data_IF_027748645478
#
_entry.id   IF_027748645478
#
_cell.length_a   1.000
_cell.length_b   1.000
_cell.length_c   1.000
_cell.angle_alpha   90.00
_cell.angle_beta   90.00
_cell.angle_gamma   90.00
#
_symmetry.space_group_name_H-M   'P 1'
#
loop_
_entity.id
_entity.type
_entity.pdbx_description
1 polymer ?
#
# COMPACT_ATOMS: atom_id res chain seq x y z
N UNK A 1 11.91 1.12 16.66
CA UNK A 1 12.79 0.60 15.50
C UNK A 1 14.26 0.41 15.44
N UNK A 2 14.73 -0.55 15.01
CA UNK A 2 15.85 -0.86 14.47
C UNK A 2 16.18 0.44 13.11
N UNK A 3 17.70 0.92 13.72
CA UNK A 3 18.31 1.87 12.52
C UNK A 3 18.56 1.42 11.48
N UNK A 4 18.80 -0.11 11.05
CA UNK A 4 18.40 -0.70 9.83
C UNK A 4 17.65 -0.84 8.91
N UNK A 5 16.45 -0.89 9.77
CA UNK A 5 15.03 -0.26 9.07
C UNK A 5 14.83 1.06 8.53
N UNK A 6 15.36 1.70 9.63
CA UNK A 6 14.63 3.35 9.01
C UNK A 6 15.64 3.24 7.59
N UNK A 7 17.33 2.73 7.54
CA UNK A 7 18.00 3.77 6.72
C UNK A 7 17.08 2.55 5.41
N UNK A 8 16.50 1.73 5.45
CA UNK A 8 16.10 0.90 3.94
C UNK A 8 15.04 1.70 3.89
N UNK A 9 14.16 2.49 4.67
CA UNK A 9 13.28 3.81 4.37
C UNK A 9 13.84 4.97 3.44
N UNK A 10 14.89 5.18 3.92
CA UNK A 10 15.56 6.27 3.72
C UNK A 10 16.60 6.26 2.14
N UNK A 11 16.44 5.07 1.46
CA UNK A 11 16.45 4.82 0.09
C UNK A 11 15.40 5.30 -0.80
N UNK A 12 14.65 5.57 -0.50
CA UNK A 12 13.40 5.95 -1.08
C UNK A 12 13.33 7.93 -1.21
N UNK A 13 13.66 8.29 -1.96
CA UNK A 13 14.27 10.49 -2.43
C UNK A 13 12.41 10.63 -2.04
N UNK A 14 11.64 11.48 -1.90
CA UNK A 14 10.75 12.18 -1.52
C UNK A 14 9.57 11.23 -0.17
N UNK A 15 9.85 10.39 -0.11
CA UNK A 15 9.44 9.22 0.67
C UNK A 15 9.52 10.10 2.61
N UNK A 16 8.85 10.42 3.12
CA UNK A 16 8.58 11.02 4.50
C UNK A 16 9.06 10.17 5.40
N UNK A 17 9.95 10.04 5.84
CA UNK A 17 10.88 9.31 6.88
C UNK A 17 11.10 9.15 7.85
N UNK A 18 9.84 9.84 8.57
CA UNK A 18 9.83 9.67 9.67
C UNK A 18 9.30 8.63 10.40
N UNK A 19 9.73 8.31 12.21
CA UNK A 19 9.56 7.24 12.81
C UNK A 19 8.04 6.51 12.38
N UNK A 20 7.15 7.99 12.63
CA UNK A 20 6.14 7.46 12.99
C UNK A 20 5.16 6.97 11.23
N UNK A 21 5.74 7.96 9.91
CA UNK A 21 5.31 6.55 8.97
C UNK A 21 6.11 5.58 8.78
N UNK A 22 7.47 5.24 9.08
CA UNK A 22 8.74 4.03 9.01
C UNK A 22 7.34 2.87 9.77
N UNK A 23 6.76 3.10 11.27
CA UNK A 23 6.41 2.61 12.19
C UNK A 23 4.70 2.09 10.95
N UNK A 24 4.32 3.21 10.63
CA UNK A 24 3.02 2.78 9.88
C UNK A 24 3.55 1.53 9.01
N UNK A 25 4.46 1.76 8.10
CA UNK A 25 4.83 0.76 6.84
C UNK A 25 5.38 -0.40 7.65
N UNK A 26 5.77 -0.15 8.61
CA UNK A 26 6.41 -1.87 9.55
C UNK A 26 5.15 -2.41 9.90
N UNK A 27 4.16 -1.49 10.30
CA UNK A 27 2.66 -2.56 10.63
C UNK A 27 2.01 -3.08 9.40
N UNK A 28 2.08 -2.02 7.95
CA UNK A 28 2.06 -3.00 7.03
C UNK A 28 2.61 -3.90 6.57
N UNK A 29 3.92 -4.72 6.51
CA UNK A 29 4.48 -5.54 6.85
C UNK A 29 4.33 -6.68 7.35
N UNK A 30 3.84 -6.31 8.68
CA UNK A 30 3.40 -7.47 9.81
C UNK A 30 1.93 -7.78 9.48
N UNK A 31 1.01 -7.04 8.76
CA UNK A 31 0.16 -7.71 8.12
C UNK A 31 -0.32 -8.63 7.04
N UNK A 32 0.38 -7.94 6.32
CA UNK A 32 0.91 -8.67 5.06
C UNK A 32 1.25 -10.22 5.25
N UNK A 33 2.43 -10.51 5.95
CA UNK A 33 3.39 -11.41 6.54
C UNK A 33 2.28 -12.39 7.26
N UNK A 34 1.25 -11.93 8.16
CA UNK A 34 0.63 -12.94 8.67
C UNK A 34 -1.37 -13.10 7.80
N UNK A 35 -1.14 -12.37 6.88
CA UNK A 35 -2.71 -12.38 5.97
C UNK A 35 -2.19 -13.16 5.20
N UNK A 36 -1.04 -13.31 4.73
CA UNK A 36 -0.41 -14.40 3.33
C UNK A 36 0.04 -15.82 3.93
N UNK A 37 -0.23 -16.13 5.27
CA UNK A 37 -0.67 -17.18 5.70
C UNK A 37 -1.79 -18.31 5.51
N UNK A 38 -2.54 -17.34 5.55
CA UNK A 38 -4.49 -17.18 4.98
C UNK A 38 -4.48 -17.44 3.36
N UNK A 39 -4.06 -16.69 2.58
CA UNK A 39 -4.54 -16.38 1.55
C UNK A 39 -3.23 -15.46 0.97
N UNK A 40 -3.14 -15.82 -0.58
CA UNK A 40 -2.51 -15.36 -1.53
C UNK A 40 -2.07 -13.75 -1.72
N UNK A 41 -2.15 -13.24 -0.53
CA UNK A 41 -1.70 -11.28 -0.71
C UNK A 41 -0.50 -10.84 -1.99
N UNK A 42 0.34 -11.55 -1.56
CA UNK A 42 1.88 -11.64 -2.37
C UNK A 42 2.03 -13.14 -2.78
N UNK A 43 3.42 -13.01 -3.61
CA UNK A 43 3.82 -14.77 -3.53
C UNK A 43 4.17 -15.29 -2.16
N UNK A 44 4.30 -16.14 -1.97
CA UNK A 44 4.63 -16.61 -1.02
C UNK A 44 5.52 -17.47 -0.75
N UNK A 45 6.64 -17.28 -1.77
CA UNK A 45 8.05 -17.50 -1.61
C UNK A 45 8.97 -16.47 -1.38
N UNK A 46 8.55 -15.11 -1.08
CA UNK A 46 8.55 -13.96 -0.22
C UNK A 46 7.61 -13.41 0.94
N UNK A 47 8.66 -14.48 2.06
CA UNK A 47 7.53 -14.68 3.42
C UNK A 47 8.48 -13.60 4.14
N UNK A 48 9.52 -13.81 4.38
CA UNK A 48 10.42 -13.13 5.82
C UNK A 48 10.14 -11.47 5.62
N UNK A 49 9.83 -10.84 6.88
CA UNK A 49 9.49 -9.51 6.73
C UNK A 49 10.58 -8.41 5.84
N UNK A 50 11.60 -8.83 6.08
CA UNK A 50 12.51 -7.63 5.40
C UNK A 50 12.29 -7.88 3.65
N UNK A 51 12.21 -9.45 3.35
CA UNK A 51 12.01 -9.51 1.71
C UNK A 51 10.46 -8.69 1.69
N UNK A 52 9.35 -9.03 2.16
CA UNK A 52 8.35 -8.17 2.28
C UNK A 52 8.73 -6.65 2.03
N UNK A 53 9.54 -6.38 3.06
CA UNK A 53 9.62 -4.62 2.88
C UNK A 53 10.89 -3.97 1.45
N UNK A 54 11.43 -4.61 1.36
CA UNK A 54 12.43 -4.43 -0.11
C UNK A 54 11.87 -4.70 -0.93
N UNK A 55 11.16 -5.97 -1.70
CA UNK A 55 10.91 -5.99 -2.58
C UNK A 55 9.54 -5.46 -3.09
N UNK A 56 8.78 -5.29 -1.80
CA UNK A 56 7.21 -4.57 -1.96
C UNK A 56 6.87 -3.19 -1.66
N UNK A 57 7.58 -2.88 -0.13
CA UNK A 57 6.99 -1.90 0.04
C UNK A 57 8.05 -0.52 -0.78
N UNK A 58 8.88 -0.70 -0.08
CA UNK A 58 10.25 0.19 -0.48
C UNK A 58 10.19 0.11 -2.28
N UNK A 59 9.83 -0.85 -3.21
CA UNK A 59 9.62 -0.52 -4.21
C UNK A 59 8.70 0.06 -4.77
N UNK A 60 7.92 -0.33 -4.15
CA UNK A 60 6.18 0.07 -4.74
C UNK A 60 6.43 1.62 -4.22
N UNK A 61 7.19 2.19 -2.93
CA UNK A 61 7.14 3.67 -2.52
C UNK A 61 8.09 4.38 -3.16
N UNK A 62 8.51 4.18 -4.35
CA UNK A 62 9.52 4.99 -5.46
C UNK A 62 8.01 5.17 -6.47
N UNK A 63 6.57 4.62 -6.60
CA UNK A 63 5.81 5.71 -7.32
C UNK A 63 5.11 7.22 -6.52
N UNK A 64 5.63 7.33 -5.23
CA UNK A 64 5.21 8.45 -4.68
C UNK A 64 5.92 10.10 -5.49
N UNK A 65 6.47 10.05 -5.60
CA UNK A 65 7.69 10.78 -6.36
C UNK A 65 6.70 11.24 -7.61
N UNK A 66 5.64 10.47 -7.90
CA UNK A 66 4.97 10.73 -9.63
C UNK A 66 3.56 10.80 -8.81
N UNK A 67 3.47 10.99 -8.02
CA UNK A 67 1.82 11.37 -7.44
C UNK A 67 1.97 12.71 -7.71
N UNK A 68 0.85 13.73 -8.03
CA UNK A 68 0.58 14.83 -8.49
C UNK A 68 -0.73 15.56 -7.54
N UNK A 69 0.06 16.37 -6.59
CA UNK A 69 -0.40 16.33 -5.33
C UNK A 69 -1.48 18.05 -5.76
N UNK A 70 -1.64 18.03 -7.08
CA UNK A 70 -2.34 19.13 -7.60
C UNK A 70 -4.20 18.34 -7.16
N UNK A 71 -3.85 17.08 -7.66
CA UNK A 71 -5.40 16.20 -7.33
C UNK A 71 -6.00 16.17 -6.14
N UNK A 72 -7.04 15.61 -5.86
CA UNK A 72 -7.51 15.15 -4.54
C UNK A 72 -8.12 13.85 -4.49
N UNK A 73 -7.81 13.25 -5.75
CA UNK A 73 -7.84 11.67 -5.71
C UNK A 73 -6.77 10.86 -6.42
N UNK A 74 -6.19 9.86 -6.32
CA UNK A 74 -5.47 8.89 -6.52
C UNK A 74 -6.53 7.92 -7.21
N UNK A 75 -5.80 6.92 -8.50
CA UNK A 75 -6.84 5.53 -8.23
C UNK A 75 -5.36 4.62 -8.43
N UNK A 76 -5.53 3.45 -8.01
CA UNK A 76 -4.44 2.12 -8.61
C UNK A 76 -5.70 1.21 -8.61
N UNK A 77 -5.12 0.84 -9.99
CA UNK A 77 -6.04 -0.41 -10.61
C UNK A 77 -5.48 -1.40 -10.49
N UNK A 78 -6.12 -2.34 -10.30
CA UNK A 78 -5.71 -3.58 -10.10
C UNK A 78 -4.76 -3.83 -8.81
N UNK A 79 -4.67 -3.17 -7.37
CA UNK A 79 -3.94 -2.61 -6.74
C UNK A 79 -3.54 -4.18 -5.99
N UNK A 80 -3.98 -5.65 -5.86
CA UNK A 80 -3.80 -6.62 -5.66
C UNK A 80 -3.54 -6.43 -3.96
N UNK A 81 -2.51 -6.87 -3.42
CA UNK A 81 -2.47 -6.53 -2.00
C UNK A 81 -2.06 -5.43 -1.11
N UNK A 82 -2.58 -4.56 -2.28
CA UNK A 82 -2.43 -2.65 -2.04
C UNK A 82 -1.25 -2.28 -2.26
N UNK A 83 -0.39 -2.65 -3.10
CA UNK A 83 0.90 -1.63 -3.64
C UNK A 83 0.76 -1.54 -4.69
N UNK A 84 0.86 -0.18 -5.24
CA UNK A 84 1.35 0.81 -4.40
C UNK A 84 0.53 1.55 -3.37
N UNK A 85 -1.02 1.28 -3.83
CA UNK A 85 -2.03 1.94 -3.88
C UNK A 85 -1.82 2.73 -2.00
N UNK A 86 -1.84 1.36 -1.01
CA UNK A 86 -1.87 1.58 0.27
C UNK A 86 -0.45 2.14 0.54
N UNK A 87 0.45 2.07 0.56
CA UNK A 87 1.66 2.85 0.69
C UNK A 87 1.52 4.16 0.93
N UNK A 88 1.21 4.38 -0.89
CA UNK A 88 0.76 6.06 -1.23
C UNK A 88 -0.26 6.50 -0.36
N UNK A 89 -1.16 6.07 0.20
CA UNK A 89 -2.31 6.21 1.59
C UNK A 89 -2.10 6.78 2.92
N UNK A 90 -0.84 5.61 3.02
CA UNK A 90 -0.22 5.75 4.56
C UNK A 90 0.50 7.17 4.48
N UNK A 91 1.89 7.44 3.60
CA UNK A 91 2.74 8.77 3.18
C UNK A 91 1.42 9.93 3.25
N UNK A 92 0.30 9.79 2.31
CA UNK A 92 -0.23 10.90 2.22
C UNK A 92 -1.27 11.19 3.65
N UNK A 93 -1.33 10.59 4.29
CA UNK A 93 -1.30 11.03 5.85
C UNK A 93 -0.96 12.07 6.04
N UNK A 94 0.24 12.46 5.80
CA UNK A 94 1.54 13.26 6.48
C UNK A 94 1.71 14.72 5.01
N UNK A 95 2.00 14.07 4.12
CA UNK A 95 1.87 14.78 2.72
C UNK A 95 0.07 15.98 2.48
N UNK A 96 -0.60 14.65 2.43
CA UNK A 96 -1.83 15.69 1.92
C UNK A 96 -2.94 14.60 2.70
N UNK A 97 -3.32 14.99 3.65
CA UNK A 97 -4.60 13.72 4.24
C UNK A 97 -6.13 13.76 3.47
N UNK A 98 -6.39 15.41 2.89
CA UNK A 98 -7.34 15.19 1.96
C UNK A 98 -7.84 14.57 1.01
N UNK A 99 -6.24 13.60 0.30
CA UNK A 99 -6.04 12.80 -0.76
C UNK A 99 -7.33 11.65 -1.07
N UNK A 100 -7.92 11.77 -1.41
CA UNK A 100 -8.71 9.81 -1.82
C UNK A 100 -8.05 9.11 -2.72
N UNK A 101 -7.40 7.96 -2.19
CA UNK A 101 -6.66 6.82 -2.24
C UNK A 101 -7.72 5.75 -2.99
N UNK A 102 -7.91 5.41 -4.39
CA UNK A 102 -9.22 4.31 -4.78
C UNK A 102 -8.48 3.13 -5.31
N UNK A 103 -9.00 2.15 -4.70
CA UNK A 103 -8.37 0.57 -4.58
C UNK A 103 -9.26 -0.15 -5.42
N UNK A 104 -9.22 -0.44 -6.95
CA UNK A 104 -9.70 -1.14 -7.21
C UNK A 104 -9.09 -2.52 -7.46
N UNK A 105 -9.93 -3.62 -7.05
CA UNK A 105 -9.05 -4.69 -6.95
C UNK A 105 -10.27 -6.30 -7.20
N UNK A 106 -10.50 -7.12 -8.11
CA UNK A 106 -11.18 -7.81 -8.20
C UNK A 106 -11.15 -9.39 -7.53
N UNK A 107 -9.95 -9.26 -6.56
CA UNK A 107 -10.63 -10.53 -5.17
C UNK A 107 -11.20 -9.87 -4.58
N UNK A 108 -12.27 -10.59 -3.64
CA UNK A 108 -12.93 -10.48 -2.97
C UNK A 108 -12.17 -10.52 -1.52
N UNK A 109 -11.43 -11.98 -1.77
CA UNK A 109 -10.13 -11.96 -0.44
C UNK A 109 -9.57 -10.76 -0.08
N UNK A 110 -8.85 -10.18 -1.36
CA UNK A 110 -8.37 -9.39 -1.37
C UNK A 110 -8.30 -7.69 -0.89
N UNK A 111 -9.84 -7.78 -1.46
CA UNK A 111 -10.57 -6.47 -1.11
C UNK A 111 -10.89 -6.19 0.81
N UNK A 112 -11.22 -7.73 0.91
CA UNK A 112 -11.37 -7.42 2.96
C UNK A 112 -10.23 -7.25 3.49
N UNK A 113 -9.06 -7.70 2.75
CA UNK A 113 -7.97 -7.38 3.44
C UNK A 113 -7.02 -5.63 3.37
N UNK A 114 -7.74 -5.39 2.31
CA UNK A 114 -7.56 -3.67 2.37
C UNK A 114 -8.32 -3.30 3.29
N UNK A 115 -9.47 -3.52 2.83
CA UNK A 115 -10.85 -3.06 4.06
C UNK A 115 -10.15 -3.10 6.07
N UNK A 116 -9.53 -3.94 6.17
CA UNK A 116 -9.18 -4.02 7.27
C UNK A 116 -7.66 -3.61 7.65
N UNK A 117 -6.92 -3.36 6.65
CA UNK A 117 -5.35 -2.16 6.80
C UNK A 117 -5.49 -0.85 6.60
N UNK A 118 -6.89 -0.90 6.03
CA UNK A 118 -7.11 0.80 5.70
C UNK A 118 -8.32 1.40 7.02
N UNK A 119 -9.05 0.71 7.89
CA UNK A 119 -9.74 0.88 8.74
C UNK A 119 -8.46 0.70 10.06
N UNK A 120 -8.07 -0.01 10.26
CA UNK A 120 -7.30 -0.37 11.59
C UNK A 120 -5.83 0.84 11.62
N UNK A 121 -5.16 1.50 10.17
CA UNK A 121 -4.35 2.70 9.87
C UNK A 121 -5.21 3.68 9.86
N UNK A 122 -6.46 4.11 9.72
CA UNK A 122 -7.58 4.76 9.65
C UNK A 122 -6.72 5.64 8.16
N UNK A 123 -6.62 5.19 7.17
CA UNK A 123 -6.23 5.64 6.03
C UNK A 123 -7.71 5.96 5.12
N UNK A 124 -7.41 7.58 4.44
CA UNK A 124 -8.23 7.46 3.38
C UNK A 124 -8.07 7.24 1.92
N UNK A 125 -9.03 6.42 2.17
CA UNK A 125 -8.97 4.87 1.20
C UNK A 125 -10.78 4.77 0.53
N UNK A 126 -10.85 4.29 -0.54
CA UNK A 126 -12.05 3.74 -1.11
C UNK A 126 -11.73 2.31 -1.77
N UNK A 127 -12.24 1.30 -0.83
CA UNK A 127 -11.89 0.12 -1.58
C UNK A 127 -12.86 -0.43 -2.86
N UNK A 128 -12.78 -0.86 -4.14
CA UNK A 128 -13.63 -0.73 -5.04
C UNK A 128 -13.48 -2.47 -5.53
N UNK A 129 -14.70 -3.47 -5.33
CA UNK A 129 -14.28 -4.16 -5.47
C UNK A 129 -14.91 -4.38 -7.25
N UNK A 130 -14.49 -4.70 -7.95
CA UNK A 130 -14.75 -4.53 -9.44
C UNK A 130 -13.56 -5.37 -10.41
N UNK A 131 -14.14 -5.64 -11.56
CA UNK A 131 -12.76 -6.10 -12.77
C UNK A 131 -12.84 -5.07 -13.21
N UNK A 132 -11.52 -4.33 -13.26
CA UNK A 132 -11.22 -3.65 -14.90
C UNK A 132 -11.26 -3.85 -15.79
N UNK A 133 -10.76 -5.17 -16.41
CA UNK A 133 -10.70 -5.46 -17.47
C UNK A 133 -12.10 -5.51 -18.03
N UNK A 134 -12.89 -6.20 -17.45
CA UNK A 134 -14.51 -5.90 -17.52
C UNK A 134 -15.15 -5.04 -17.97
N UNK A 135 -14.83 -4.55 -16.90
CA UNK A 135 -15.80 -2.86 -17.10
C UNK A 135 -14.91 -2.01 -18.14
N UNK A 136 -13.64 -2.46 -18.65
CA UNK A 136 -13.41 -1.44 -20.07
C UNK A 136 -14.27 -2.25 -21.54
N UNK A 137 -14.38 -3.50 -21.25
CA UNK A 137 -14.98 -4.18 -22.35
C UNK A 137 -16.43 -3.68 -22.39
N UNK A 138 -17.09 -3.18 -21.51
CA UNK A 138 -18.82 -3.00 -21.27
C UNK A 138 -18.46 -1.92 -21.84
N UNK A 139 -17.61 -0.70 -22.27
CA UNK A 139 -17.81 0.94 -22.57
C UNK A 139 -17.74 0.25 -23.94
#
# INVERSE_FOLDING_TARGET
MDNAILNSYSKVSNLDVSRETCNELESLVSMIQEKNKEINIISKKIYEKEAIRERHIIDSAQIIDFVDLNYNTTCDLGTGGGMPGLIVAIVMKKIKNSMKIHLYEKSHHKCIFLKEVSKKMNLNTEIIHKDIFLSLIHI
#
